data_IF_535383312093
#
_entry.id   IF_535383312093
#
_cell.length_a   1.000
_cell.length_b   1.000
_cell.length_c   1.000
_cell.angle_alpha   90.00
_cell.angle_beta   90.00
_cell.angle_gamma   90.00
#
_symmetry.space_group_name_H-M   'P 1'
#
loop_
_entity.id
_entity.type
_entity.pdbx_description
1 polymer ?
#
# COMPACT_ATOMS: atom_id res chain seq x y z
N UNK A 1 11.31 22.85 -33.15
CA UNK A 1 11.10 22.10 -32.01
C UNK A 1 11.31 22.45 -30.46
N UNK A 2 12.07 23.49 -30.24
CA UNK A 2 12.53 23.56 -28.84
C UNK A 2 11.09 24.15 -28.34
N UNK A 3 10.65 24.72 -28.24
CA UNK A 3 8.84 25.01 -27.63
C UNK A 3 8.49 23.52 -27.13
N UNK A 4 8.26 22.38 -27.99
CA UNK A 4 7.77 21.38 -27.49
C UNK A 4 8.35 20.43 -26.25
N UNK A 5 9.25 20.23 -26.84
CA UNK A 5 10.73 20.01 -25.65
C UNK A 5 10.40 20.49 -24.03
N UNK A 6 10.34 21.67 -24.04
CA UNK A 6 10.20 22.72 -23.06
C UNK A 6 8.81 22.72 -22.03
N UNK A 7 7.45 22.26 -22.63
CA UNK A 7 6.26 22.38 -22.75
C UNK A 7 6.37 21.02 -21.65
N UNK A 8 6.89 19.80 -22.39
CA UNK A 8 6.74 18.45 -22.17
C UNK A 8 7.56 18.19 -20.84
N UNK A 9 8.74 18.80 -20.81
CA UNK A 9 9.67 18.42 -18.94
C UNK A 9 8.64 19.51 -18.00
N UNK A 10 8.26 20.43 -18.37
CA UNK A 10 7.97 21.52 -17.32
C UNK A 10 6.12 20.28 -16.55
N UNK A 11 5.67 19.50 -17.58
CA UNK A 11 4.05 19.18 -16.97
C UNK A 11 4.69 17.73 -16.66
N UNK A 12 6.33 16.96 -16.50
CA UNK A 12 6.70 16.17 -16.01
C UNK A 12 7.59 16.52 -14.48
N UNK A 13 7.99 17.63 -14.04
CA UNK A 13 8.10 18.44 -13.12
C UNK A 13 6.96 18.91 -12.03
N UNK A 14 5.61 18.92 -13.10
CA UNK A 14 4.44 19.54 -12.03
C UNK A 14 3.65 17.77 -11.48
N UNK A 15 3.96 17.04 -12.42
CA UNK A 15 3.33 15.56 -11.71
C UNK A 15 4.35 15.21 -10.69
N UNK A 16 5.95 15.35 -11.08
CA UNK A 16 6.19 14.58 -9.75
C UNK A 16 6.40 15.64 -8.75
N UNK A 17 6.34 17.11 -8.58
CA UNK A 17 5.81 17.94 -7.46
C UNK A 17 4.89 17.42 -6.76
N UNK A 18 3.55 17.55 -7.51
CA UNK A 18 2.10 16.76 -6.70
C UNK A 18 1.84 15.67 -6.23
N UNK A 19 3.10 14.72 -6.92
CA UNK A 19 3.13 13.14 -6.36
C UNK A 19 3.57 13.12 -5.11
N UNK A 20 4.87 14.05 -5.18
CA UNK A 20 5.80 14.56 -3.20
C UNK A 20 4.94 14.81 -2.53
N UNK A 21 4.06 15.82 -2.68
CA UNK A 21 2.80 16.48 -2.04
C UNK A 21 1.74 15.77 -0.72
N UNK A 22 1.51 14.70 -1.45
CA UNK A 22 1.21 13.79 -0.93
C UNK A 22 1.55 12.61 -0.31
N UNK A 23 2.68 12.43 -0.15
CA UNK A 23 3.20 11.09 0.70
C UNK A 23 4.16 12.16 1.34
N UNK A 24 4.22 13.69 1.65
CA UNK A 24 5.15 14.32 2.64
C UNK A 24 4.71 14.35 4.15
N UNK A 25 4.54 12.62 4.30
CA UNK A 25 4.12 12.34 5.65
C UNK A 25 5.56 11.98 6.21
N UNK A 26 6.94 12.65 6.06
CA UNK A 26 8.35 12.08 6.76
C UNK A 26 8.13 12.39 8.13
N UNK A 27 7.27 11.43 9.04
CA UNK A 27 7.34 11.20 10.10
C UNK A 27 6.15 10.13 10.72
N UNK A 28 6.68 8.90 10.40
CA UNK A 28 5.92 7.89 10.67
C UNK A 28 6.20 7.38 12.30
N UNK A 29 5.54 8.39 12.95
CA UNK A 29 5.01 8.10 14.45
C UNK A 29 3.64 7.41 13.87
N UNK A 30 3.23 6.19 14.66
CA UNK A 30 1.98 5.75 14.25
C UNK A 30 1.34 5.84 15.96
N UNK A 31 1.08 7.56 15.64
CA UNK A 31 0.24 7.86 17.49
C UNK A 31 -0.99 7.02 16.84
N UNK A 32 -1.32 6.33 18.01
CA UNK A 32 -2.91 5.59 17.89
C UNK A 32 -4.02 7.11 17.97
N UNK A 33 -4.47 7.01 17.24
CA UNK A 33 -5.76 7.42 17.26
C UNK A 33 -6.57 7.35 17.98
N UNK A 34 -6.72 8.15 19.07
CA UNK A 34 -7.73 8.03 20.21
C UNK A 34 -9.08 7.87 19.59
N UNK A 35 -9.92 7.06 19.74
CA UNK A 35 -11.02 6.84 19.52
C UNK A 35 -12.26 8.49 19.63
N UNK A 36 -12.81 9.22 19.22
CA UNK A 36 -13.30 10.52 19.68
C UNK A 36 -14.31 9.89 20.68
N UNK A 37 -14.60 10.25 21.46
CA UNK A 37 -16.18 10.55 22.61
C UNK A 37 -16.85 10.72 21.19
N UNK A 38 -18.04 10.12 21.83
CA UNK A 38 -19.24 11.11 20.83
C UNK A 38 -19.83 11.86 20.93
N UNK A 39 -20.23 13.18 20.55
CA UNK A 39 -20.47 14.55 20.92
C UNK A 39 -21.77 14.04 22.34
N UNK A 40 -21.77 15.16 23.43
CA UNK A 40 -22.86 15.04 24.36
C UNK A 40 -24.14 14.84 23.63
N UNK A 41 -25.14 13.89 24.43
CA UNK A 41 -26.48 13.79 23.55
C UNK A 41 -26.74 12.78 22.78
N UNK A 42 -25.51 12.14 22.21
CA UNK A 42 -25.32 11.03 21.23
C UNK A 42 -25.50 9.80 21.67
N UNK A 43 -27.23 9.17 22.36
CA UNK A 43 -27.01 7.52 22.48
C UNK A 43 -26.86 6.68 21.40
N UNK A 44 -26.64 5.73 22.29
CA UNK A 44 -25.69 4.47 21.34
C UNK A 44 -27.22 3.91 20.36
N UNK A 45 -28.47 3.85 20.96
CA UNK A 45 -29.45 3.55 20.39
C UNK A 45 -30.14 4.60 19.05
N UNK A 46 -29.82 5.85 19.03
CA UNK A 46 -30.23 6.47 18.26
C UNK A 46 -29.77 6.30 17.18
N UNK A 47 -30.08 7.08 16.14
CA UNK A 47 -29.50 7.10 14.15
C UNK A 47 -28.46 7.88 14.47
N UNK A 48 -28.50 8.71 15.14
CA UNK A 48 -27.08 9.19 15.18
C UNK A 48 -25.63 8.92 15.74
N UNK A 49 -26.31 8.14 16.94
CA UNK A 49 -25.04 7.09 17.20
C UNK A 49 -24.62 5.66 16.39
N UNK A 50 -25.69 5.25 15.30
CA UNK A 50 -25.80 4.25 14.40
C UNK A 50 -24.53 5.20 13.09
N UNK A 51 -24.62 6.38 12.81
CA UNK A 51 -24.23 7.06 11.78
C UNK A 51 -22.55 7.18 12.83
N UNK A 52 -22.72 7.66 13.61
CA UNK A 52 -21.45 7.98 14.70
C UNK A 52 -20.52 6.37 14.40
N UNK A 53 -20.83 5.21 14.62
CA UNK A 53 -20.41 4.00 14.89
C UNK A 53 -19.71 3.79 13.06
N UNK A 54 -20.51 3.91 12.28
CA UNK A 54 -20.35 3.23 11.30
C UNK A 54 -18.98 4.36 10.53
N UNK A 55 -18.85 5.67 11.14
CA UNK A 55 -17.90 6.70 10.77
C UNK A 55 -16.58 6.12 11.27
N UNK A 56 -16.55 5.90 12.50
CA UNK A 56 -15.32 5.28 13.39
C UNK A 56 -15.05 4.01 12.43
N UNK A 57 -15.95 3.04 12.25
CA UNK A 57 -15.61 1.45 11.69
C UNK A 57 -14.63 2.48 10.15
N UNK A 58 -15.50 3.35 9.02
CA UNK A 58 -15.15 3.75 8.31
C UNK A 58 -13.84 4.38 8.18
N UNK A 59 -12.95 4.95 9.37
CA UNK A 59 -11.84 5.85 9.80
C UNK A 59 -10.91 4.55 10.31
N UNK A 60 -11.62 3.52 10.77
CA UNK A 60 -10.27 2.15 11.16
C UNK A 60 -10.73 1.33 10.44
N UNK A 61 -11.44 1.73 8.95
CA UNK A 61 -10.87 0.72 7.73
C UNK A 61 -9.78 1.57 7.10
N UNK A 62 -9.98 2.33 7.00
CA UNK A 62 -9.45 3.34 6.23
C UNK A 62 -7.54 3.30 6.84
N UNK A 63 -7.52 3.57 8.44
CA UNK A 63 -6.10 3.44 8.58
C UNK A 63 -5.49 2.12 8.33
N UNK A 64 -6.30 1.08 8.71
CA UNK A 64 -5.88 -0.36 8.45
C UNK A 64 -5.15 -0.40 6.81
N UNK A 65 -5.97 0.39 6.09
CA UNK A 65 -5.77 0.22 4.60
C UNK A 65 -4.37 0.26 3.94
N UNK A 66 -4.33 2.34 4.95
CA UNK A 66 -3.15 2.76 5.19
C UNK A 66 -2.13 2.27 5.29
N UNK A 67 -1.77 1.60 6.65
CA UNK A 67 -0.66 0.59 7.22
C UNK A 67 -0.41 -0.32 6.36
N UNK A 68 -1.51 -1.03 5.73
CA UNK A 68 -0.88 -2.32 4.74
C UNK A 68 -0.66 -2.08 3.75
N UNK A 69 -0.42 -0.68 2.91
CA UNK A 69 0.31 -0.47 1.93
C UNK A 69 1.18 0.07 1.94
N UNK A 70 1.53 0.58 3.32
CA UNK A 70 3.00 1.20 3.57
C UNK A 70 3.90 0.45 3.95
N UNK A 71 3.35 -0.72 4.45
CA UNK A 71 3.95 -2.00 5.08
C UNK A 71 4.21 -2.60 3.87
N UNK A 72 3.48 -2.87 2.20
CA UNK A 72 4.21 -3.74 1.32
C UNK A 72 4.99 -2.70 0.47
N UNK A 73 4.66 -1.17 0.51
CA UNK A 73 5.78 -0.48 -0.22
C UNK A 73 7.35 -0.63 1.08
N UNK A 74 7.18 -0.91 2.06
CA UNK A 74 8.49 -1.21 2.95
C UNK A 74 8.95 -2.53 2.37
N UNK A 75 8.01 -3.80 2.51
CA UNK A 75 8.42 -4.63 2.61
C UNK A 75 8.52 -5.02 1.46
N UNK A 76 8.79 -4.91 0.10
CA UNK A 76 8.84 -4.97 -1.30
C UNK A 76 10.21 -3.97 -1.59
N UNK A 77 10.32 -2.54 -0.92
CA UNK A 77 11.33 -1.97 -1.44
C UNK A 77 13.04 -2.72 -0.11
N UNK A 78 12.37 -3.36 0.93
CA UNK A 78 13.31 -3.86 1.63
C UNK A 78 13.51 -5.52 1.05
N UNK A 79 13.23 -5.78 0.40
CA UNK A 79 13.08 -7.54 0.29
C UNK A 79 12.66 -7.98 1.35
N UNK A 80 11.99 -8.00 1.84
CA UNK A 80 11.61 -8.45 3.49
C UNK A 80 10.45 -8.90 3.95
N UNK A 81 10.28 -10.18 3.46
CA UNK A 81 9.33 -11.30 3.56
C UNK A 81 8.26 -10.98 5.00
N UNK A 82 9.37 -10.93 5.90
CA UNK A 82 8.76 -10.80 7.36
C UNK A 82 7.98 -9.35 7.55
N UNK A 83 7.95 -8.83 6.59
CA UNK A 83 6.97 -7.26 7.10
C UNK A 83 5.82 -7.53 6.29
N UNK A 84 5.64 -8.20 5.45
CA UNK A 84 4.14 -8.45 4.53
C UNK A 84 3.64 -9.05 6.09
N UNK A 85 4.08 -9.90 6.47
CA UNK A 85 3.20 -10.67 7.75
C UNK A 85 2.57 -9.53 8.87
N UNK A 86 2.87 -7.92 9.03
CA UNK A 86 2.37 -7.18 10.14
C UNK A 86 0.68 -6.42 8.64
N UNK A 87 0.52 -6.88 7.79
CA UNK A 87 -0.42 -6.30 7.11
C UNK A 87 -1.59 -7.24 7.84
N UNK A 88 -3.44 -6.23 7.92
CA UNK A 88 -4.20 -6.55 8.02
C UNK A 88 -5.39 -8.04 7.06
N UNK A 89 -4.75 -7.11 5.73
CA UNK A 89 -5.22 -7.62 4.77
C UNK A 89 -4.72 -9.00 3.97
N UNK A 90 -5.14 -10.42 4.15
CA UNK A 90 -4.93 -11.24 3.69
C UNK A 90 -4.54 -11.91 2.35
N UNK A 91 -5.10 -10.86 1.46
CA UNK A 91 -4.80 -10.32 0.26
C UNK A 91 -3.44 -9.96 -0.25
N UNK A 92 -3.15 -8.19 0.45
CA UNK A 92 -2.66 -8.25 -0.09
C UNK A 92 -1.25 -8.37 0.61
N UNK A 93 -1.27 -9.13 1.74
CA UNK A 93 -0.07 -9.69 2.69
C UNK A 93 0.22 -10.93 1.26
N UNK A 94 -0.78 -11.55 0.84
CA UNK A 94 -0.16 -12.48 0.04
C UNK A 94 0.22 -12.12 -1.63
N UNK A 95 0.22 -11.06 -2.24
CA UNK A 95 0.58 -10.04 -3.11
C UNK A 95 1.72 -9.90 -2.58
N UNK A 96 2.47 -9.23 -1.71
CA UNK A 96 3.54 -8.92 -0.93
C UNK A 96 4.32 -9.75 -1.28
N UNK A 97 3.90 -11.14 -0.73
CA UNK A 97 5.00 -12.52 -0.59
C UNK A 97 5.01 -12.65 -2.27
N UNK A 98 4.17 -12.95 -3.05
CA UNK A 98 4.90 -13.39 -4.45
C UNK A 98 5.32 -12.33 -5.39
N UNK A 99 5.42 -11.40 -4.54
CA UNK A 99 5.71 -9.90 -5.34
C UNK A 99 7.58 -10.71 -4.63
N UNK A 100 8.10 -10.53 -3.92
CA UNK A 100 9.09 -10.61 -2.98
C UNK A 100 9.82 -12.10 -3.84
N UNK A 101 8.78 -12.84 -4.06
CA UNK A 101 9.45 -14.47 -4.01
C UNK A 101 9.75 -13.90 -5.76
N UNK A 102 9.39 -13.32 -6.83
CA UNK A 102 9.47 -13.17 -8.02
C UNK A 102 10.74 -12.06 -7.96
N UNK A 103 10.69 -11.70 -7.44
CA UNK A 103 11.94 -10.36 -7.29
C UNK A 103 13.14 -11.51 -6.66
N UNK A 104 12.80 -12.22 -5.87
CA UNK A 104 13.84 -13.00 -5.74
C UNK A 104 14.36 -13.66 -6.56
N UNK A 105 13.46 -14.90 -7.37
CA UNK A 105 13.68 -15.89 -8.47
C UNK A 105 14.16 -14.78 -9.20
N UNK A 106 13.87 -14.16 -10.24
CA UNK A 106 14.99 -13.31 -11.23
C UNK A 106 16.10 -13.28 -10.53
N UNK A 107 16.53 -12.26 -9.80
CA UNK A 107 17.44 -11.86 -8.66
C UNK A 107 18.45 -13.19 -8.60
N UNK A 108 18.25 -14.26 -8.79
CA UNK A 108 19.00 -15.69 -8.65
C UNK A 108 18.87 -16.60 -9.64
N UNK A 109 18.19 -16.07 -10.64
CA UNK A 109 17.97 -17.08 -11.68
C UNK A 109 17.39 -18.72 -11.98
N UNK A 110 16.56 -18.33 -10.83
CA UNK A 110 15.86 -19.50 -10.19
C UNK A 110 14.55 -19.83 -10.47
N UNK A 111 14.62 -20.69 -11.60
CA UNK A 111 12.89 -21.07 -12.53
C UNK A 111 12.56 -21.67 -11.33
N UNK A 112 12.81 -22.50 -10.50
CA UNK A 112 11.66 -23.32 -9.46
C UNK A 112 11.00 -22.46 -8.37
N UNK A 113 11.80 -21.06 -8.24
CA UNK A 113 10.85 -20.17 -7.43
C UNK A 113 9.69 -19.47 -8.25
N UNK A 114 10.07 -19.29 -9.79
CA UNK A 114 9.09 -18.53 -10.68
C UNK A 114 8.06 -19.52 -10.59
N UNK A 115 8.11 -20.82 -10.52
CA UNK A 115 6.87 -21.93 -10.92
C UNK A 115 6.22 -22.18 -9.54
N UNK A 116 6.65 -21.60 -8.28
CA UNK A 116 6.02 -21.26 -7.13
C UNK A 116 5.05 -20.23 -7.21
N UNK A 117 5.11 -19.49 -8.64
CA UNK A 117 4.18 -18.06 -8.15
C UNK A 117 2.79 -18.73 -8.39
N UNK A 118 2.01 -17.98 -7.82
CA UNK A 118 0.45 -18.42 -7.88
C UNK A 118 -0.60 -18.26 -8.91
N UNK A 119 -0.03 -16.48 -9.28
CA UNK A 119 -0.52 -16.10 -10.94
C UNK A 119 0.13 -16.16 -11.85
N UNK A 120 -0.42 -16.79 -12.85
CA UNK A 120 -0.40 -17.57 -14.41
C UNK A 120 0.42 -16.47 -14.97
N UNK A 121 0.30 -14.93 -14.62
CA UNK A 121 0.86 -14.13 -15.48
C UNK A 121 2.25 -13.65 -14.94
N UNK A 122 2.15 -13.65 -13.24
CA UNK A 122 3.49 -13.17 -12.82
C UNK A 122 4.47 -14.26 -12.98
N UNK A 123 3.85 -15.80 -13.11
CA UNK A 123 4.74 -16.53 -13.13
C UNK A 123 5.23 -16.92 -14.40
N UNK A 124 4.57 -16.44 -15.81
CA UNK A 124 5.14 -16.66 -17.03
C UNK A 124 6.05 -14.94 -17.47
N UNK A 125 6.03 -14.05 -16.68
CA UNK A 125 6.62 -12.89 -16.84
C UNK A 125 8.07 -13.32 -15.91
N UNK A 126 8.01 -13.74 -14.84
CA UNK A 126 8.87 -14.09 -13.88
C UNK A 126 10.18 -15.14 -14.79
N UNK A 127 9.31 -16.68 -15.62
CA UNK A 127 10.27 -16.96 -16.14
C UNK A 127 10.77 -16.51 -17.84
N UNK A 128 10.28 -15.68 -18.32
CA UNK A 128 11.13 -14.90 -19.34
C UNK A 128 12.34 -14.18 -18.87
N UNK A 129 12.54 -13.88 -17.41
CA UNK A 129 13.35 -12.81 -17.03
C UNK A 129 14.30 -13.65 -16.24
N UNK A 130 14.65 -15.14 -16.11
CA UNK A 130 15.36 -16.32 -15.45
C UNK A 130 15.82 -17.34 -16.12
#
# INVERSE_FOLDING_TARGET
MRNKLVLSVLILIFAILFFASSCSFLGWQITKIEVPQPPAGITADSLQGEQYANCINKCSSCESNCKDNAYYIKATADQNKNICANMVSTTLQSECQQTILAAEAVSQLNKEKCLQLTDEGSQQTCLVHV
#
